data_IF_348839010234
#
_entry.id   IF_348839010234
#
_cell.length_a   1.000
_cell.length_b   1.000
_cell.length_c   1.000
_cell.angle_alpha   90.00
_cell.angle_beta   90.00
_cell.angle_gamma   90.00
#
_symmetry.space_group_name_H-M   'P 1'
#
loop_
_entity.id
_entity.type
_entity.pdbx_description
1 polymer ?
#
# COMPACT_ATOMS: atom_id res chain seq x y z
N UNK A 1 -11.77 -33.09 13.77
CA UNK A 1 -10.83 -32.62 12.84
C UNK A 1 -11.30 -32.37 11.40
N UNK A 2 -12.21 -31.93 11.39
CA UNK A 2 -13.22 -31.86 9.66
C UNK A 2 -14.26 -30.38 9.71
N UNK A 3 -13.49 -28.96 10.03
CA UNK A 3 -14.10 -28.37 10.57
C UNK A 3 -13.30 -26.95 9.88
N UNK A 4 -11.95 -27.11 9.68
CA UNK A 4 -11.18 -25.93 8.86
C UNK A 4 -11.62 -25.74 7.10
N UNK A 5 -11.92 -26.54 6.51
CA UNK A 5 -11.79 -26.66 4.89
C UNK A 5 -12.64 -25.34 4.40
N UNK A 6 -13.95 -25.16 5.25
CA UNK A 6 -15.23 -25.05 5.05
C UNK A 6 -15.05 -23.32 4.95
N UNK A 7 -14.85 -23.26 5.70
CA UNK A 7 -14.79 -21.13 5.85
C UNK A 7 -13.38 -20.70 5.10
N UNK A 8 -12.61 -21.58 4.02
CA UNK A 8 -11.17 -21.28 3.32
C UNK A 8 -12.18 -21.33 2.01
N UNK A 9 -12.83 -21.63 1.87
CA UNK A 9 -13.55 -21.75 -0.02
C UNK A 9 -14.77 -20.63 0.33
N UNK A 10 -14.76 -20.10 1.25
CA UNK A 10 -16.05 -19.26 1.56
C UNK A 10 -15.64 -17.71 1.47
N UNK A 11 -14.48 -17.17 2.25
CA UNK A 11 -13.57 -16.68 1.53
C UNK A 11 -13.17 -16.45 0.19
N UNK A 12 -12.67 -16.73 -0.26
CA UNK A 12 -11.93 -17.16 -1.81
C UNK A 12 -13.31 -16.85 -2.61
N UNK A 13 -14.74 -17.23 -2.40
CA UNK A 13 -15.75 -16.89 -2.87
C UNK A 13 -16.49 -15.60 -3.18
N UNK A 14 -16.13 -14.42 -1.63
CA UNK A 14 -15.60 -13.10 -1.27
C UNK A 14 -15.34 -12.46 -2.36
N UNK A 15 -14.04 -12.85 -2.54
CA UNK A 15 -12.63 -11.94 -3.32
C UNK A 15 -13.32 -11.91 -4.67
N UNK A 16 -13.95 -13.14 -5.29
CA UNK A 16 -14.09 -13.09 -6.37
C UNK A 16 -15.30 -12.57 -6.86
N UNK A 17 -16.47 -12.13 -6.13
CA UNK A 17 -17.54 -11.47 -5.96
C UNK A 17 -17.22 -9.88 -5.98
N UNK A 18 -16.29 -9.43 -5.23
CA UNK A 18 -16.00 -8.00 -5.00
C UNK A 18 -15.47 -7.30 -6.29
N UNK A 19 -14.74 -8.35 -7.27
CA UNK A 19 -13.96 -7.91 -8.27
C UNK A 19 -15.19 -7.96 -9.68
N UNK A 20 -16.19 -8.13 -9.41
CA UNK A 20 -17.57 -8.20 -10.41
C UNK A 20 -18.64 -7.23 -10.46
N UNK A 21 -18.54 -6.55 -8.93
CA UNK A 21 -19.52 -5.69 -8.29
C UNK A 21 -18.50 -4.33 -9.56
N UNK A 22 -17.72 -3.97 -8.98
CA UNK A 22 -17.12 -2.83 -10.07
C UNK A 22 -17.30 -2.77 -11.72
N UNK A 23 -17.25 -3.55 -12.69
CA UNK A 23 -17.47 -3.95 -13.78
C UNK A 23 -19.24 -3.00 -14.13
N UNK A 24 -20.07 -3.86 -12.97
CA UNK A 24 -21.47 -3.77 -13.30
C UNK A 24 -22.38 -2.28 -13.03
N UNK A 25 -21.74 -1.22 -13.01
CA UNK A 25 -22.25 0.22 -13.07
C UNK A 25 -22.05 0.93 -13.56
N UNK A 26 -22.14 0.49 -15.10
CA UNK A 26 -22.41 1.28 -16.58
C UNK A 26 -22.69 0.37 -17.76
N UNK A 27 -24.17 0.00 -17.83
CA UNK A 27 -25.01 -0.28 -18.75
C UNK A 27 -26.39 -0.36 -18.56
N UNK A 28 -27.26 1.04 -19.50
CA UNK A 28 -28.62 0.75 -19.33
C UNK A 28 -29.25 -0.63 -19.62
N UNK A 29 -30.57 -0.77 -19.42
CA UNK A 29 -31.61 -1.73 -19.54
C UNK A 29 -31.63 -2.68 -20.47
N UNK A 30 -30.61 -3.88 -20.55
CA UNK A 30 -31.44 -4.57 -21.13
C UNK A 30 -30.53 -6.24 -20.74
N UNK A 31 -31.10 -7.10 -19.86
CA UNK A 31 -30.44 -8.37 -19.36
C UNK A 31 -30.33 -9.04 -20.62
N UNK A 32 -29.37 -9.21 -20.95
CA UNK A 32 -28.76 -10.32 -21.74
C UNK A 32 -28.36 -11.11 -20.62
N UNK A 33 -28.92 -12.65 -21.19
CA UNK A 33 -28.34 -13.40 -20.35
C UNK A 33 -27.20 -14.29 -20.82
N UNK A 34 -26.01 -13.44 -19.32
CA UNK A 34 -24.81 -14.36 -20.15
C UNK A 34 -24.42 -15.94 -19.89
N UNK A 35 -23.99 -16.16 -21.42
CA UNK A 35 -24.10 -17.80 -21.58
C UNK A 35 -22.76 -18.40 -20.29
N UNK A 36 -23.45 -19.53 -20.14
CA UNK A 36 -22.43 -20.75 -19.87
C UNK A 36 -20.78 -20.34 -20.03
N UNK A 37 -20.79 -19.98 -21.25
CA UNK A 37 -19.17 -20.69 -21.95
C UNK A 37 -18.92 -18.97 -21.65
N UNK A 38 -20.00 -17.69 -21.74
CA UNK A 38 -18.73 -16.27 -21.26
C UNK A 38 -19.07 -16.30 -19.94
N UNK A 39 -19.25 -16.76 -18.60
CA UNK A 39 -18.69 -17.01 -17.66
C UNK A 39 -18.04 -18.17 -17.24
N UNK A 40 -17.57 -19.20 -18.36
CA UNK A 40 -16.36 -19.79 -18.26
C UNK A 40 -15.15 -18.99 -18.34
N UNK A 41 -15.40 -18.15 -19.85
CA UNK A 41 -14.50 -17.63 -20.15
C UNK A 41 -13.80 -16.18 -19.70
N UNK A 42 -14.74 -15.57 -18.15
CA UNK A 42 -14.39 -14.64 -17.84
C UNK A 42 -13.59 -14.95 -16.58
N UNK A 43 -14.48 -16.34 -16.01
CA UNK A 43 -13.87 -16.92 -15.03
C UNK A 43 -11.99 -17.72 -15.24
N UNK A 44 -11.69 -17.99 -16.25
CA UNK A 44 -10.48 -17.94 -16.66
C UNK A 44 -9.35 -17.19 -16.57
N UNK A 45 -10.26 -15.55 -17.71
CA UNK A 45 -9.05 -14.38 -17.32
C UNK A 45 -9.06 -14.23 -15.90
N UNK A 46 -10.38 -14.31 -15.29
CA UNK A 46 -10.10 -13.77 -13.35
C UNK A 46 -8.71 -14.25 -13.36
N UNK A 47 -8.46 -16.04 -13.10
CA UNK A 47 -7.88 -16.88 -12.80
C UNK A 47 -6.26 -16.44 -13.15
N UNK A 48 -6.09 -16.52 -14.58
CA UNK A 48 -5.15 -15.75 -15.40
C UNK A 48 -4.79 -14.80 -14.97
N UNK A 49 -5.30 -13.57 -14.27
CA UNK A 49 -5.23 -12.20 -14.26
C UNK A 49 -4.54 -12.20 -12.83
N UNK A 50 -5.03 -12.70 -11.88
CA UNK A 50 -4.96 -13.53 -10.55
C UNK A 50 -3.37 -13.82 -10.43
N UNK A 51 -2.89 -15.44 -11.44
CA UNK A 51 -1.86 -15.69 -11.38
C UNK A 51 -0.90 -14.48 -11.59
N UNK A 52 -0.81 -13.93 -13.01
CA UNK A 52 -0.24 -13.19 -13.44
C UNK A 52 0.50 -11.50 -12.64
N UNK A 53 -0.75 -11.70 -11.37
CA UNK A 53 -0.68 -10.40 -10.22
C UNK A 53 0.50 -10.85 -9.39
N UNK A 54 0.15 -12.32 -9.12
CA UNK A 54 0.88 -13.12 -7.92
C UNK A 54 2.22 -13.29 -8.41
N UNK A 55 2.47 -13.74 -9.94
CA UNK A 55 4.01 -13.69 -10.83
C UNK A 55 4.68 -12.37 -10.02
N UNK A 56 3.92 -11.20 -10.44
CA UNK A 56 4.74 -9.41 -10.76
C UNK A 56 4.86 -9.24 -9.31
N UNK A 57 4.08 -9.48 -8.49
CA UNK A 57 4.31 -9.48 -7.15
C UNK A 57 5.22 -10.56 -6.45
N UNK A 58 5.92 -11.85 -6.69
CA UNK A 58 6.91 -12.32 -6.62
C UNK A 58 8.24 -12.32 -7.31
N UNK A 59 8.28 -11.30 -8.34
CA UNK A 59 9.24 -11.02 -9.03
C UNK A 59 9.99 -9.71 -8.19
N UNK A 60 8.66 -8.14 -8.29
CA UNK A 60 8.97 -7.39 -7.20
C UNK A 60 9.46 -6.95 -6.06
N UNK A 61 9.27 -8.48 -5.51
CA UNK A 61 9.61 -9.00 -4.05
C UNK A 61 10.69 -9.66 -3.86
N UNK A 62 11.44 -10.04 -5.39
CA UNK A 62 12.68 -11.38 -5.16
C UNK A 62 13.56 -11.01 -4.21
N UNK A 63 13.90 -9.78 -3.96
CA UNK A 63 15.07 -9.09 -3.62
C UNK A 63 14.91 -9.58 -2.07
N UNK A 64 14.00 -8.79 -1.07
CA UNK A 64 13.37 -9.21 -0.43
C UNK A 64 13.05 -10.26 0.51
N UNK A 65 12.54 -11.29 -0.32
CA UNK A 65 12.16 -12.63 -0.38
C UNK A 65 13.73 -13.57 -0.20
N UNK A 66 14.43 -13.21 -1.26
CA UNK A 66 15.91 -13.68 -1.05
C UNK A 66 16.62 -13.47 0.41
N UNK A 67 16.51 -12.27 0.68
CA UNK A 67 17.08 -11.73 2.05
C UNK A 67 16.41 -11.97 3.37
N UNK A 68 15.00 -12.36 3.46
CA UNK A 68 14.48 -12.92 4.53
C UNK A 68 14.26 -14.32 4.57
N UNK A 69 14.57 -14.99 3.58
CA UNK A 69 13.87 -16.29 3.61
C UNK A 69 15.44 -17.32 3.84
N UNK A 70 16.59 -16.52 2.83
CA UNK A 70 17.68 -16.91 3.37
C UNK A 70 18.54 -16.94 4.46
N UNK A 71 18.01 -16.04 5.16
CA UNK A 71 18.51 -15.94 6.73
C UNK A 71 17.54 -16.71 7.58
N UNK A 72 16.13 -16.87 7.55
CA UNK A 72 15.24 -17.85 8.27
C UNK A 72 15.73 -19.18 7.46
N UNK A 73 16.03 -19.74 6.57
CA UNK A 73 17.04 -21.07 6.19
C UNK A 73 18.00 -21.44 7.31
N UNK A 74 18.67 -20.43 7.20
CA UNK A 74 19.63 -20.49 8.00
C UNK A 74 19.82 -20.65 9.75
N UNK A 75 18.70 -20.14 10.37
CA UNK A 75 18.49 -19.86 11.45
C UNK A 75 17.64 -21.28 12.19
N UNK A 76 16.90 -22.14 11.07
CA UNK A 76 15.99 -23.68 11.45
C UNK A 76 17.58 -24.79 10.44
N UNK A 77 18.14 -23.90 10.02
CA UNK A 77 19.31 -25.49 9.31
C UNK A 77 19.87 -26.52 10.39
N UNK A 78 19.43 -27.44 10.12
CA UNK A 78 20.11 -28.66 10.87
C UNK A 78 19.54 -29.07 12.15
N UNK A 79 18.31 -27.92 12.57
CA UNK A 79 17.63 -28.28 13.76
C UNK A 79 16.20 -29.04 13.13
N UNK A 80 15.88 -29.94 14.75
CA UNK A 80 14.60 -30.70 14.56
C UNK A 80 13.27 -29.75 14.98
N UNK A 81 13.93 -29.05 16.27
CA UNK A 81 12.76 -28.68 17.34
C UNK A 81 13.29 -26.99 17.62
N UNK A 82 12.07 -26.01 17.69
CA UNK A 82 12.12 -24.75 17.58
C UNK A 82 12.34 -25.00 19.76
N UNK A 83 13.83 -24.43 20.00
CA UNK A 83 14.42 -24.20 20.94
C UNK A 83 14.81 -22.78 21.57
N UNK A 84 14.90 -22.56 22.42
CA UNK A 84 15.40 -20.95 22.20
C UNK A 84 16.66 -20.32 21.67
N UNK A 85 17.44 -20.91 21.30
CA UNK A 85 18.63 -20.71 20.38
C UNK A 85 17.99 -20.31 18.75
N UNK A 86 17.22 -21.56 18.30
CA UNK A 86 16.17 -20.65 17.21
C UNK A 86 15.49 -19.80 17.29
N UNK A 87 14.81 -19.16 18.27
CA UNK A 87 14.07 -17.97 18.63
C UNK A 87 15.14 -16.70 18.77
N UNK A 88 16.29 -16.81 19.27
CA UNK A 88 17.09 -16.06 19.29
C UNK A 88 17.80 -15.54 18.15
N UNK A 89 17.72 -16.83 16.86
CA UNK A 89 18.26 -16.67 16.07
C UNK A 89 17.08 -16.09 14.70
N UNK A 90 15.87 -16.02 15.17
CA UNK A 90 14.61 -15.62 14.86
C UNK A 90 14.61 -14.20 14.35
N UNK A 91 15.07 -13.86 16.04
CA UNK A 91 15.03 -12.42 16.57
C UNK A 91 15.71 -11.68 15.79
N UNK A 92 17.25 -12.28 15.43
CA UNK A 92 17.76 -11.28 14.77
C UNK A 92 17.53 -11.54 13.08
N UNK A 93 16.94 -12.02 12.79
CA UNK A 93 16.78 -12.48 11.34
C UNK A 93 15.67 -11.07 11.02
N UNK A 94 14.27 -11.41 11.70
CA UNK A 94 13.69 -9.92 11.86
C UNK A 94 13.96 -8.85 12.02
N UNK A 95 15.16 -8.24 12.96
CA UNK A 95 15.33 -7.35 12.90
C UNK A 95 16.29 -6.91 12.04
N UNK A 96 17.36 -7.74 11.68
CA UNK A 96 18.25 -7.35 10.47
C UNK A 96 17.68 -7.48 9.14
N UNK A 97 16.32 -7.54 9.16
CA UNK A 97 15.28 -7.64 8.11
C UNK A 97 14.38 -6.36 7.78
N UNK A 98 15.08 -5.08 9.37
CA UNK A 98 13.87 -3.91 9.13
C UNK A 98 12.43 -4.43 9.75
N UNK A 99 12.33 -5.41 10.74
CA UNK A 99 10.49 -5.54 11.18
C UNK A 99 10.33 -4.44 12.20
N UNK A 100 11.70 -4.02 12.76
CA UNK A 100 11.52 -3.06 14.13
C UNK A 100 11.54 -4.33 15.46
N UNK A 101 12.08 -3.60 16.19
CA UNK A 101 12.39 -4.31 17.57
C UNK A 101 11.34 -4.60 18.41
N UNK A 102 10.08 -3.66 18.18
CA UNK A 102 9.00 -4.08 19.07
C UNK A 102 7.99 -4.99 18.25
N UNK A 103 7.95 -5.12 17.28
CA UNK A 103 7.24 -6.08 16.22
C UNK A 103 7.60 -7.07 16.04
N UNK A 104 9.12 -7.51 16.09
CA UNK A 104 9.65 -8.80 16.68
C UNK A 104 9.78 -9.28 17.49
N UNK A 105 9.95 -8.37 19.28
CA UNK A 105 9.47 -8.67 20.32
C UNK A 105 8.10 -10.04 20.42
N UNK A 106 6.99 -9.03 19.43
CA UNK A 106 5.53 -9.61 20.13
C UNK A 106 5.37 -10.69 19.19
N UNK A 107 6.21 -10.60 17.84
CA UNK A 107 5.80 -12.19 17.14
C UNK A 107 7.09 -13.31 17.70
N UNK A 108 7.95 -12.90 18.36
CA UNK A 108 8.84 -13.95 18.88
C UNK A 108 7.70 -14.50 20.42
N UNK A 109 7.16 -13.61 21.09
CA UNK A 109 6.29 -14.18 22.49
C UNK A 109 5.21 -14.84 22.25
N UNK A 110 4.57 -14.23 20.92
CA UNK A 110 3.60 -15.22 19.97
C UNK A 110 3.68 -16.88 19.80
N UNK A 111 5.14 -17.20 19.34
CA UNK A 111 5.77 -17.96 19.11
C UNK A 111 6.15 -18.94 19.94
N UNK A 112 6.38 -18.12 20.96
CA UNK A 112 7.09 -18.78 22.73
C UNK A 112 5.82 -19.25 23.11
N UNK A 113 4.32 -18.44 23.38
CA UNK A 113 3.41 -19.22 23.76
C UNK A 113 2.58 -20.47 23.18
N UNK A 114 3.01 -20.29 21.95
CA UNK A 114 2.44 -21.31 20.92
C UNK A 114 3.14 -22.67 21.72
N UNK A 115 4.49 -22.72 21.67
CA UNK A 115 5.44 -23.63 21.52
C UNK A 115 5.05 -24.17 23.24
N UNK A 116 4.62 -22.97 24.22
CA UNK A 116 4.48 -23.41 25.28
C UNK A 116 3.13 -24.43 25.69
N UNK A 117 2.28 -23.99 24.44
CA UNK A 117 0.80 -24.59 24.63
C UNK A 117 0.42 -25.59 24.25
N UNK A 118 1.62 -26.08 22.89
CA UNK A 118 1.31 -26.99 21.77
C UNK A 118 2.89 -27.90 22.30
N UNK A 119 3.06 -28.17 23.29
CA UNK A 119 4.23 -29.06 24.09
C UNK A 119 5.81 -29.45 22.98
N UNK A 120 5.49 -29.23 21.74
CA UNK A 120 6.53 -29.44 20.72
C UNK A 120 6.12 -28.52 19.41
N UNK A 121 7.07 -28.02 18.95
CA UNK A 121 7.11 -27.65 17.34
C UNK A 121 8.17 -28.19 16.55
N UNK A 122 7.67 -28.65 15.43
CA UNK A 122 9.05 -28.74 14.71
C UNK A 122 9.38 -27.80 13.89
N UNK A 123 11.15 -27.32 13.52
CA UNK A 123 11.21 -26.44 12.17
C UNK A 123 10.43 -26.48 10.53
N UNK A 124 9.35 -26.99 10.29
CA UNK A 124 8.32 -27.20 9.12
C UNK A 124 7.46 -26.63 9.63
N UNK A 125 6.91 -26.76 10.78
CA UNK A 125 5.58 -25.83 11.19
C UNK A 125 5.80 -24.89 11.60
N UNK A 126 7.27 -24.07 12.33
CA UNK A 126 7.70 -23.15 12.47
C UNK A 126 7.36 -21.63 10.93
N UNK A 127 7.73 -22.01 10.03
CA UNK A 127 7.65 -21.12 9.17
C UNK A 127 6.26 -20.90 8.68
N UNK A 128 5.19 -22.01 8.75
CA UNK A 128 3.51 -21.76 8.58
C UNK A 128 3.26 -20.82 9.74
N UNK A 129 3.75 -21.43 10.82
CA UNK A 129 3.06 -20.19 12.29
C UNK A 129 3.52 -18.74 12.09
N UNK A 130 4.84 -18.49 11.70
CA UNK A 130 5.64 -17.37 11.58
C UNK A 130 4.67 -16.64 10.52
N UNK A 131 4.24 -17.12 9.54
CA UNK A 131 3.42 -16.15 8.53
C UNK A 131 2.15 -16.17 8.73
N UNK A 132 1.33 -16.82 9.21
CA UNK A 132 0.34 -16.69 10.05
C UNK A 132 0.31 -15.47 11.23
N UNK A 133 1.64 -15.90 12.33
CA UNK A 133 1.15 -14.75 12.83
C UNK A 133 1.63 -12.94 12.38
N UNK A 134 2.59 -13.14 11.15
CA UNK A 134 2.64 -11.66 10.74
C UNK A 134 1.63 -11.22 9.83
N UNK A 135 0.74 -12.30 9.45
CA UNK A 135 -0.72 -12.30 8.64
C UNK A 135 -1.20 -11.60 9.60
N UNK A 136 -1.30 -11.96 10.93
CA UNK A 136 -2.25 -11.50 12.14
C UNK A 136 -1.60 -9.77 12.51
N UNK A 137 -0.85 -10.30 13.05
CA UNK A 137 -0.40 -8.81 13.41
C UNK A 137 -1.06 -7.42 12.18
N UNK A 138 -0.47 -8.00 10.99
CA UNK A 138 -0.89 -6.55 9.86
C UNK A 138 -2.25 -6.58 9.85
N UNK A 139 -3.14 -7.72 10.20
CA UNK A 139 -4.54 -8.09 9.84
C UNK A 139 -5.08 -6.88 11.17
N UNK A 140 -4.81 -7.11 12.88
CA UNK A 140 -5.09 -6.29 13.59
C UNK A 140 -4.58 -4.72 13.24
N UNK A 141 -3.88 -4.77 12.46
CA UNK A 141 -3.53 -3.11 12.59
C UNK A 141 -4.40 -2.42 11.08
N UNK A 142 -5.11 -3.32 10.56
CA UNK A 142 -6.05 -3.37 9.09
C UNK A 142 -7.81 -3.45 9.42
N UNK A 143 -8.19 -2.37 9.83
CA UNK A 143 -10.02 -2.25 9.28
C UNK A 143 -9.67 -2.77 7.76
N UNK A 144 -10.70 -3.52 7.58
CA UNK A 144 -11.09 -3.92 6.22
C UNK A 144 -11.40 -2.92 5.04
N UNK A 145 -10.98 -2.28 4.84
CA UNK A 145 -11.10 -1.17 3.16
C UNK A 145 -10.59 -1.46 2.74
N UNK A 146 -10.36 -2.81 2.02
CA UNK A 146 -9.52 -3.14 0.65
C UNK A 146 -9.42 -2.33 -0.37
N UNK A 147 -11.00 -2.03 -0.38
CA UNK A 147 -11.51 -1.79 -1.58
C UNK A 147 -10.71 0.16 -2.30
N UNK A 148 -10.35 0.04 -3.67
CA UNK A 148 -10.35 1.30 -4.14
C UNK A 148 -11.70 2.01 -3.84
N UNK A 149 -12.46 1.94 -2.89
CA UNK A 149 -13.57 2.06 -1.75
C UNK A 149 -13.38 4.06 -1.67
N UNK A 150 -12.91 4.46 -2.84
CA UNK A 150 -12.99 6.08 -2.99
C UNK A 150 -14.68 6.16 -2.59
N UNK A 151 -15.12 6.68 -1.94
CA UNK A 151 -16.41 6.41 -1.67
C UNK A 151 -16.73 8.51 -2.26
N UNK A 152 -16.56 8.03 -3.38
CA UNK A 152 -16.68 9.61 -4.31
C UNK A 152 -18.67 9.64 -4.16
N UNK A 153 -18.90 10.63 -3.56
CA UNK A 153 -20.25 11.57 -3.72
C UNK A 153 -20.27 12.01 -4.76
N UNK A 154 -21.62 12.16 -5.16
CA UNK A 154 -22.47 12.13 -6.47
C UNK A 154 -22.09 14.15 -6.43
N UNK A 155 -21.36 14.16 -7.36
CA UNK A 155 -21.09 15.95 -7.09
C UNK A 155 -19.64 15.84 -6.53
N UNK A 156 -19.10 15.32 -5.66
CA UNK A 156 -17.94 15.78 -5.00
C UNK A 156 -16.95 14.70 -4.99
N UNK A 157 -15.50 15.42 -5.89
CA UNK A 157 -14.50 14.53 -5.97
C UNK A 157 -13.78 13.71 -4.38
N UNK A 158 -13.21 12.52 -4.77
CA UNK A 158 -12.87 12.53 -3.47
C UNK A 158 -11.20 12.88 -3.72
N UNK A 159 -10.87 13.47 -2.61
CA UNK A 159 -9.62 14.25 -2.62
C UNK A 159 -8.57 13.38 -1.25
N UNK A 160 -7.14 13.30 -2.16
CA UNK A 160 -5.92 12.55 -1.40
C UNK A 160 -4.81 13.55 -1.66
N UNK A 161 -4.36 13.96 -0.20
CA UNK A 161 -3.18 14.96 -0.15
C UNK A 161 -1.88 13.75 -0.06
N UNK A 162 -1.35 13.73 -0.73
CA UNK A 162 0.10 12.80 -1.11
C UNK A 162 1.03 13.62 -0.55
N UNK A 163 1.78 13.41 1.24
CA UNK A 163 2.74 13.80 1.81
C UNK A 163 3.75 12.32 1.67
N UNK A 164 4.91 12.93 2.44
CA UNK A 164 6.20 12.00 2.56
C UNK A 164 7.52 12.48 2.03
N UNK A 165 9.06 12.47 2.10
CA UNK A 165 9.94 13.01 1.77
C UNK A 165 10.30 13.00 0.52
N UNK A 166 11.66 13.99 0.37
CA UNK A 166 11.78 13.99 -1.26
C UNK A 166 12.45 12.42 -1.47
N UNK A 167 12.42 11.85 -2.56
CA UNK A 167 12.61 10.29 -3.61
C UNK A 167 11.74 9.70 -2.78
N UNK A 168 10.84 10.11 -1.89
CA UNK A 168 10.40 8.63 -1.72
C UNK A 168 9.41 8.23 -2.68
N UNK A 169 8.99 8.92 -3.79
CA UNK A 169 8.61 8.15 -4.90
C UNK A 169 6.74 8.65 -4.57
N UNK A 170 6.72 10.15 -4.22
CA UNK A 170 5.27 10.67 -4.20
C UNK A 170 4.91 10.77 -5.66
N UNK A 171 5.85 11.39 -6.41
CA UNK A 171 5.14 11.75 -7.76
C UNK A 171 4.91 10.94 -8.87
N UNK A 172 5.70 9.65 -8.49
CA UNK A 172 5.62 8.77 -9.34
C UNK A 172 4.59 7.59 -8.47
N UNK A 173 4.14 7.84 -7.37
CA UNK A 173 2.61 6.95 -6.87
C UNK A 173 1.50 8.06 -7.55
N UNK A 174 1.79 8.84 -7.50
CA UNK A 174 0.30 10.09 -8.28
C UNK A 174 0.66 9.71 -9.76
N UNK A 175 1.15 9.53 -10.11
CA UNK A 175 1.28 9.30 -11.73
C UNK A 175 0.27 7.61 -12.26
N UNK A 176 1.28 7.02 -11.00
CA UNK A 176 0.85 5.66 -11.34
C UNK A 176 -1.21 5.03 -10.81
N UNK A 177 -1.05 5.64 -9.68
CA UNK A 177 -2.70 5.88 -9.15
C UNK A 177 -3.62 7.10 -10.13
N UNK A 178 -2.94 7.83 -10.75
CA UNK A 178 -4.02 8.64 -11.87
C UNK A 178 -4.40 7.77 -12.90
N UNK A 179 -3.12 6.88 -13.44
CA UNK A 179 -3.24 6.10 -14.69
C UNK A 179 -4.32 4.95 -14.13
N UNK A 180 -4.45 4.64 -13.32
CA UNK A 180 -5.14 3.38 -12.60
C UNK A 180 -6.49 3.80 -12.69
N UNK A 181 -6.51 5.00 -12.11
CA UNK A 181 -8.27 5.55 -11.72
C UNK A 181 -8.50 5.70 -13.19
N UNK A 182 -7.69 6.57 -14.19
CA UNK A 182 -8.32 6.73 -15.77
C UNK A 182 -8.65 5.28 -16.36
N UNK A 183 -7.71 4.10 -16.24
CA UNK A 183 -8.11 3.22 -16.84
C UNK A 183 -8.92 2.46 -15.91
N UNK A 184 -9.81 2.74 -14.87
CA UNK A 184 -11.04 2.42 -13.86
C UNK A 184 -12.39 3.74 -14.91
N UNK A 185 -12.12 4.37 -15.84
CA UNK A 185 -13.50 5.60 -16.02
C UNK A 185 -13.60 6.21 -14.96
N UNK A 186 -12.46 6.69 -14.29
CA UNK A 186 -12.58 7.91 -13.33
C UNK A 186 -12.19 9.09 -13.99
N UNK A 187 -12.34 10.15 -13.68
CA UNK A 187 -12.44 11.65 -14.17
C UNK A 187 -11.31 12.29 -12.71
N UNK A 188 -10.00 12.03 -13.08
CA UNK A 188 -9.26 11.97 -12.61
C UNK A 188 -8.14 14.28 -12.58
N UNK A 189 -7.90 14.53 -11.10
CA UNK A 189 -7.32 16.06 -11.43
C UNK A 189 -5.98 15.36 -10.35
N UNK A 190 -5.06 16.30 -10.76
CA UNK A 190 -3.52 16.21 -10.32
C UNK A 190 -3.32 17.63 -10.26
N UNK A 191 -3.21 18.05 -8.57
CA UNK A 191 -2.76 19.49 -7.74
C UNK A 191 -1.04 19.70 -7.93
N UNK A 192 -0.24 20.14 -8.29
CA UNK A 192 0.91 20.33 -8.38
C UNK A 192 1.43 21.13 -6.79
N UNK A 193 1.13 20.60 -5.68
CA UNK A 193 1.62 21.94 -4.82
C UNK A 193 3.24 21.81 -4.06
N UNK A 194 3.53 20.69 -4.63
CA UNK A 194 5.19 21.38 -4.66
C UNK A 194 6.18 22.09 -5.49
N UNK A 195 5.31 23.22 -5.42
CA UNK A 195 6.04 24.55 -6.18
C UNK A 195 7.20 24.85 -6.13
N UNK A 196 7.90 24.95 -5.11
CA UNK A 196 9.75 25.14 -5.53
C UNK A 196 10.50 24.08 -5.98
N UNK A 197 9.88 22.70 -6.85
CA UNK A 197 11.13 22.23 -7.26
C UNK A 197 10.58 21.77 -8.67
N UNK A 198 10.96 22.90 -9.97
CA UNK A 198 10.69 22.99 -11.07
C UNK A 198 10.51 21.04 -11.60
N UNK A 199 11.75 20.71 -11.24
CA UNK A 199 11.77 19.53 -12.16
C UNK A 199 10.51 18.31 -11.29
N UNK A 200 10.22 18.63 -9.99
CA UNK A 200 8.80 17.92 -9.82
C UNK A 200 8.17 17.92 -10.72
N UNK A 201 7.47 19.57 -10.63
CA UNK A 201 6.58 19.78 -11.71
C UNK A 201 6.30 19.40 -13.00
N UNK A 202 7.45 19.05 -13.61
CA UNK A 202 7.13 18.93 -14.90
C UNK A 202 7.87 17.45 -15.14
N UNK A 203 7.84 16.31 -14.04
CA UNK A 203 7.59 14.90 -14.29
C UNK A 203 6.23 14.98 -13.65
N UNK A 204 5.92 15.58 -13.22
CA UNK A 204 4.13 15.66 -12.42
C UNK A 204 3.63 15.55 -13.65
N UNK A 205 3.71 16.88 -14.91
CA UNK A 205 3.19 16.66 -16.15
C UNK A 205 3.26 15.75 -16.67
N UNK A 206 4.20 15.09 -17.34
CA UNK A 206 4.79 13.88 -18.05
C UNK A 206 4.07 13.00 -17.95
N UNK A 207 3.92 12.49 -16.48
CA UNK A 207 2.55 11.67 -15.67
C UNK A 207 1.18 11.78 -15.84
N UNK A 208 0.97 13.15 -15.36
CA UNK A 208 -0.51 13.71 -15.74
C UNK A 208 -1.02 13.25 -17.57
N UNK A 209 0.16 13.63 -18.31
CA UNK A 209 -0.19 13.21 -19.86
C UNK A 209 -0.35 11.75 -19.96
N UNK A 210 0.97 10.85 -19.65
CA UNK A 210 1.17 9.67 -19.48
C UNK A 210 -0.95 8.67 -19.27
N UNK A 211 -1.33 9.09 -18.07
CA UNK A 211 -2.27 9.01 -16.97
C UNK A 211 -3.27 9.39 -17.88
N UNK A 212 -3.55 10.01 -18.53
CA UNK A 212 -4.87 11.52 -19.33
C UNK A 212 -5.15 12.05 -18.41
N UNK A 213 -5.00 12.44 -17.29
CA UNK A 213 -5.23 13.30 -16.15
C UNK A 213 -5.45 14.69 -16.44
N UNK A 214 -6.32 15.52 -15.73
CA UNK A 214 -6.10 16.87 -15.63
C UNK A 214 -5.58 17.54 -14.90
N UNK A 215 -4.03 18.64 -15.15
CA UNK A 215 -3.19 18.55 -14.05
C UNK A 215 -3.21 20.43 -13.78
N UNK A 216 -3.32 20.58 -13.06
CA UNK A 216 -3.36 22.28 -12.11
C UNK A 216 -1.93 22.26 -11.50
N UNK A 217 -1.41 23.50 -11.97
CA UNK A 217 -0.34 24.19 -12.02
C UNK A 217 -0.20 25.98 -12.11
N UNK A 218 0.76 26.06 -10.75
CA UNK A 218 0.57 27.60 -10.66
C UNK A 218 2.15 27.69 -11.27
N UNK A 219 2.62 28.73 -11.47
CA UNK A 219 4.20 29.51 -11.35
C UNK A 219 5.13 29.14 -10.34
N UNK A 220 6.20 28.50 -10.85
CA UNK A 220 7.24 28.57 -9.63
C UNK A 220 7.61 29.29 -8.97
N UNK A 221 7.18 28.77 -7.33
CA UNK A 221 7.18 29.60 -5.91
C UNK A 221 6.12 29.90 -5.57
N UNK A 222 4.69 29.57 -6.38
CA UNK A 222 3.91 30.13 -5.42
C UNK A 222 3.40 29.34 -4.64
N UNK A 223 2.36 29.92 -3.75
CA UNK A 223 1.94 29.62 -2.43
C UNK A 223 1.05 27.70 -3.21
N UNK A 224 1.29 26.86 -2.70
CA UNK A 224 1.10 25.45 -2.35
C UNK A 224 -0.30 25.39 -2.37
N UNK A 225 -1.22 26.26 -0.70
CA UNK A 225 -2.28 26.05 -0.90
C UNK A 225 -3.14 26.66 -1.84
N UNK A 226 -2.91 27.69 -2.71
CA UNK A 226 -3.19 28.69 -3.44
C UNK A 226 -3.16 27.73 -4.90
N UNK A 227 -2.48 26.56 -4.88
CA UNK A 227 -2.48 25.23 -6.30
C UNK A 227 -3.51 24.49 -5.96
N UNK A 228 -3.65 23.88 -4.22
CA UNK A 228 -4.81 23.09 -4.13
C UNK A 228 -6.21 23.80 -4.39
N UNK A 229 -6.22 25.20 -3.80
CA UNK A 229 -7.36 25.24 -3.98
C UNK A 229 -7.55 25.42 -5.38
N UNK A 230 -7.39 26.05 -6.52
CA UNK A 230 -7.05 25.94 -7.44
C UNK A 230 -7.65 24.29 -8.39
N UNK A 231 -6.95 23.50 -7.55
CA UNK A 231 -7.56 22.37 -8.24
C UNK A 231 -8.25 21.79 -8.12
N UNK A 232 -9.13 21.95 -6.49
CA UNK A 232 -9.91 21.59 -5.98
C UNK A 232 -11.76 22.18 -6.53
N UNK A 233 -11.33 23.61 -7.13
CA UNK A 233 -12.54 24.90 -7.04
C UNK A 233 -12.77 24.26 -8.74
N UNK A 234 -11.46 23.99 -10.16
CA UNK A 234 -11.24 23.19 -10.75
C UNK A 234 -12.03 21.71 -10.96
N UNK A 235 -11.65 21.05 -10.38
CA UNK A 235 -11.83 19.88 -10.08
C UNK A 235 -13.73 19.58 -10.30
N UNK A 236 -14.50 20.59 -9.12
CA UNK A 236 -15.84 20.55 -8.28
C UNK A 236 -16.53 21.10 -10.17
N UNK A 237 -16.31 22.57 -10.01
CA UNK A 237 -16.49 22.65 -11.47
C UNK A 237 -17.05 22.03 -12.79
N UNK A 238 -15.75 20.75 -12.91
CA UNK A 238 -15.70 20.06 -14.15
C UNK A 238 -16.17 18.74 -13.88
N UNK A 239 -16.51 17.98 -12.57
CA UNK A 239 -17.11 17.13 -12.38
C UNK A 239 -16.19 16.02 -12.50
N UNK A 240 -15.19 15.98 -11.44
CA UNK A 240 -14.27 15.13 -11.54
C UNK A 240 -14.56 14.60 -10.33
N UNK A 241 -14.41 13.28 -10.50
CA UNK A 241 -14.31 12.15 -9.50
C UNK A 241 -12.99 11.49 -8.12
N UNK A 242 -11.81 11.91 -8.71
CA UNK A 242 -10.90 12.26 -7.43
C UNK A 242 -10.05 13.42 -8.15
N UNK A 243 -9.02 13.75 -6.71
CA UNK A 243 -8.30 15.36 -6.99
C UNK A 243 -7.22 14.42 -6.07
N UNK A 244 -6.44 14.43 -7.06
CA UNK A 244 -4.73 13.86 -5.76
C UNK A 244 -3.66 15.35 -6.02
N UNK A 245 -3.21 15.94 -4.69
CA UNK A 245 -2.68 16.92 -4.57
C UNK A 245 -1.02 16.26 -3.99
N UNK A 246 -0.08 16.61 -5.25
CA UNK A 246 1.16 16.64 -4.81
C UNK A 246 1.94 17.74 -3.96
N UNK A 247 2.78 16.87 -2.96
CA UNK A 247 2.69 18.22 -1.61
C UNK A 247 4.68 18.08 -1.70
N UNK A 248 5.19 19.56 -1.05
CA UNK A 248 6.82 18.83 -0.89
C UNK A 248 7.08 18.09 0.37
N UNK A 249 8.48 18.02 0.15
CA UNK A 249 8.86 17.08 1.38
C UNK A 249 10.09 17.07 1.82
N UNK A 250 10.46 18.46 2.03
CA UNK A 250 11.94 19.02 2.59
C UNK A 250 11.50 18.47 3.82
N UNK A 251 12.14 17.48 5.04
CA UNK A 251 11.78 17.19 5.82
C UNK A 251 12.78 17.80 6.66
N UNK A 252 14.09 18.60 6.38
CA UNK A 252 15.05 18.95 7.15
C UNK A 252 14.13 20.62 7.76
N UNK A 253 13.77 21.07 7.11
CA UNK A 253 12.67 22.24 7.88
C UNK A 253 11.60 21.91 8.06
N UNK A 254 11.53 20.82 8.64
CA UNK A 254 10.05 20.02 9.48
C UNK A 254 8.94 20.83 9.92
N UNK A 255 9.88 22.10 10.34
CA UNK A 255 8.41 23.18 11.02
C UNK A 255 8.08 23.52 10.11
N UNK A 256 8.36 24.35 9.18
CA UNK A 256 8.09 24.98 7.86
C UNK A 256 7.28 24.04 7.02
N UNK A 257 7.61 22.69 6.73
CA UNK A 257 6.81 21.49 5.91
C UNK A 257 5.57 21.72 6.84
N UNK A 258 5.71 21.32 8.02
CA UNK A 258 4.83 20.91 8.84
C UNK A 258 3.56 21.60 8.55
N UNK A 259 3.89 23.28 8.49
CA UNK A 259 2.85 24.26 9.01
C UNK A 259 2.51 24.39 7.23
N UNK A 260 3.21 24.70 6.50
CA UNK A 260 2.43 24.01 4.97
C UNK A 260 1.60 23.34 4.78
N UNK A 261 1.76 21.57 5.08
CA UNK A 261 0.90 20.55 5.18
C UNK A 261 -0.59 21.42 4.92
N UNK A 262 -0.27 21.65 7.08
CA UNK A 262 -1.57 22.53 7.32
C UNK A 262 -2.40 23.22 7.11
N UNK A 263 -1.53 23.83 6.18
CA UNK A 263 -2.22 25.11 5.62
C UNK A 263 -2.53 24.54 4.36
N UNK A 264 -2.51 23.50 3.60
CA UNK A 264 -2.61 23.07 2.38
C UNK A 264 -4.06 22.09 3.00
N UNK A 265 -4.34 21.49 4.00
CA UNK A 265 -5.64 21.08 4.28
C UNK A 265 -6.19 21.81 4.80
N UNK A 266 -6.49 22.82 5.32
CA UNK A 266 -6.98 23.75 5.68
C UNK A 266 -7.43 24.32 4.40
N UNK A 267 -7.30 24.76 3.82
CA UNK A 267 -7.69 24.99 2.58
C UNK A 267 -8.60 24.64 1.78
N UNK A 268 -7.97 23.10 1.59
CA UNK A 268 -9.17 22.13 0.91
C UNK A 268 -10.23 21.71 1.26
N UNK A 269 -10.28 22.13 2.72
CA UNK A 269 -11.81 22.13 3.66
C UNK A 269 -12.62 23.61 3.75
N UNK A 270 -11.87 24.32 3.04
CA UNK A 270 -12.68 25.51 2.97
C UNK A 270 -13.51 25.25 1.46
N UNK A 271 -13.03 24.33 0.38
CA UNK A 271 -13.91 23.98 -0.50
C UNK A 271 -14.43 22.84 -0.70
N UNK A 272 -14.13 22.07 0.12
CA UNK A 272 -14.74 20.63 0.33
C UNK A 272 -14.85 20.52 1.69
N UNK A 273 -15.87 20.47 2.97
CA UNK A 273 -15.83 20.42 4.34
C UNK A 273 -14.75 19.33 4.77
N UNK A 274 -14.81 18.04 3.54
CA UNK A 274 -14.35 16.74 4.76
C UNK A 274 -12.79 16.69 4.00
N UNK A 275 -12.72 17.37 2.76
CA UNK A 275 -11.52 17.59 2.17
C UNK A 275 -10.28 17.57 3.13
N UNK A 276 -9.27 16.61 3.02
CA UNK A 276 -8.80 15.60 2.04
C UNK A 276 -9.64 14.48 2.99
N UNK A 277 -9.75 13.85 2.34
CA UNK A 277 -10.56 12.20 2.52
C UNK A 277 -9.62 11.72 3.11
N UNK A 278 -8.68 11.77 2.14
CA UNK A 278 -7.81 10.45 2.66
C UNK A 278 -6.10 11.61 2.52
N UNK A 279 -4.73 11.20 4.00
CA UNK A 279 -3.88 11.98 3.52
C UNK A 279 -3.05 10.78 3.62
N UNK A 280 -2.01 10.35 1.82
CA UNK A 280 -1.59 9.41 1.94
C UNK A 280 0.22 9.39 2.07
N UNK A 281 0.94 8.62 2.62
CA UNK A 281 2.15 9.08 3.56
C UNK A 281 2.57 7.78 2.38
N UNK A 282 3.74 8.78 1.71
CA UNK A 282 4.46 7.84 0.82
C UNK A 282 5.91 7.47 1.44
N UNK A 283 6.26 6.38 2.00
CA UNK A 283 7.63 5.61 2.25
C UNK A 283 8.56 5.30 1.40
N UNK A 284 9.37 5.18 1.64
CA UNK A 284 10.75 4.74 0.59
C UNK A 284 11.35 3.21 1.59
N UNK A 285 10.53 1.92 1.05
CA UNK A 285 11.01 0.80 1.77
C UNK A 285 12.15 0.48 1.90
N UNK A 286 13.19 1.00 0.91
CA UNK A 286 14.79 0.75 0.65
C UNK A 286 15.68 1.61 2.23
N UNK A 287 14.80 2.51 2.67
CA UNK A 287 15.19 3.26 4.34
C UNK A 287 15.40 2.51 4.85
N UNK A 288 14.77 1.54 5.48
CA UNK A 288 14.60 0.17 6.26
C UNK A 288 14.05 1.49 8.13
N UNK A 289 15.05 1.39 9.24
CA UNK A 289 14.76 1.95 10.31
C UNK A 289 14.50 3.81 10.06
N UNK A 290 14.85 4.14 8.91
CA UNK A 290 14.40 5.52 8.59
C UNK A 290 13.20 5.81 8.44
N UNK A 291 12.21 4.58 7.79
CA UNK A 291 11.11 5.21 7.20
C UNK A 291 10.40 5.22 8.50
N UNK A 292 10.37 4.21 9.68
CA UNK A 292 9.45 4.59 10.67
C UNK A 292 9.64 5.72 11.84
N UNK A 293 10.94 6.81 11.32
CA UNK A 293 11.14 8.01 12.02
C UNK A 293 10.15 8.77 11.11
N UNK A 294 10.16 8.86 9.47
CA UNK A 294 9.68 9.55 8.72
C UNK A 294 7.76 9.33 9.18
N UNK A 295 7.18 8.04 9.27
CA UNK A 295 5.82 7.63 9.65
C UNK A 295 5.80 8.51 10.99
N UNK A 296 6.50 8.38 12.27
CA UNK A 296 6.51 8.64 12.87
C UNK A 296 5.82 10.49 12.81
N UNK A 297 7.12 10.90 12.39
CA UNK A 297 7.01 12.88 12.26
C UNK A 297 5.72 12.74 11.23
N UNK A 298 5.22 12.82 10.39
CA UNK A 298 4.57 12.48 9.50
C UNK A 298 2.67 12.28 9.92
N UNK A 299 2.84 11.42 10.85
CA UNK A 299 1.55 11.02 11.52
C UNK A 299 1.43 11.62 12.39
N UNK A 300 2.04 12.26 13.35
CA UNK A 300 2.01 13.57 14.18
C UNK A 300 1.17 14.62 13.71
N UNK A 301 1.85 14.97 12.37
CA UNK A 301 1.80 16.65 11.84
C UNK A 301 0.51 16.91 11.39
N UNK A 302 0.11 15.11 10.12
CA UNK A 302 -0.73 15.39 9.01
C UNK A 302 -2.02 15.12 9.03
N UNK A 303 -2.10 13.84 10.14
CA UNK A 303 -3.47 12.87 10.43
C UNK A 303 -3.12 11.84 9.26
N UNK A 304 -2.39 11.12 8.67
CA UNK A 304 -1.73 10.34 7.75
C UNK A 304 -3.16 9.31 8.05
N UNK A 305 -3.75 8.73 7.28
CA UNK A 305 -5.27 7.87 7.18
C UNK A 305 -4.50 6.78 6.29
N UNK A 306 -3.09 6.86 5.33
CA UNK A 306 -3.48 5.36 4.47
C UNK A 306 -1.46 5.66 4.42
N UNK A 307 -0.73 4.63 4.15
CA UNK A 307 0.25 4.74 4.03
C UNK A 307 0.91 4.15 2.52
N UNK A 308 1.69 4.23 1.98
CA UNK A 308 1.84 3.89 0.59
C UNK A 308 3.46 3.49 0.83
N UNK A 309 4.14 2.25 0.72
CA UNK A 309 5.19 1.83 0.58
C UNK A 309 5.85 1.18 -1.08
N UNK A 310 6.89 2.25 -1.38
CA UNK A 310 7.57 2.28 -2.46
C UNK A 310 9.26 1.31 -2.42
N UNK A 311 9.24 1.07 -3.75
CA UNK A 311 10.78 0.34 -3.75
C UNK A 311 11.27 -0.71 -3.55
N UNK A 312 10.40 -1.66 -3.16
CA UNK A 312 10.53 -2.63 -2.41
C UNK A 312 11.37 -3.80 -3.48
N UNK A 313 10.75 -3.75 -4.83
CA UNK A 313 11.75 -4.44 -5.84
C UNK A 313 13.48 -4.22 -5.30
N UNK A 314 13.82 -2.81 -4.63
CA UNK A 314 15.53 -2.57 -4.77
C UNK A 314 16.43 -3.08 -4.05
N UNK A 315 15.23 -3.90 -2.50
CA UNK A 315 15.73 -3.73 -1.13
C UNK A 315 15.65 -5.23 -0.86
N UNK A 316 16.33 -5.61 0.22
CA UNK A 316 16.06 -6.73 1.26
C UNK A 316 15.29 -6.75 2.74
N UNK A 317 14.70 -5.28 2.58
CA UNK A 317 14.48 -4.51 4.02
C UNK A 317 12.71 -4.75 4.14
N UNK A 318 12.60 -5.65 3.38
CA UNK A 318 10.71 -5.37 3.01
C UNK A 318 10.59 -5.54 4.37
N UNK A 319 10.88 -6.42 5.48
CA UNK A 319 10.51 -6.68 6.72
C UNK A 319 9.70 -5.27 7.21
N UNK A 320 9.99 -3.63 6.87
CA UNK A 320 9.61 -2.54 7.29
C UNK A 320 8.09 -2.26 6.90
N UNK A 321 7.70 -3.26 6.12
CA UNK A 321 5.94 -2.97 5.56
C UNK A 321 5.46 -3.40 6.98
N UNK A 322 6.48 -4.67 7.13
CA UNK A 322 5.34 -5.64 8.86
C UNK A 322 5.74 -4.45 9.55
N UNK A 323 6.55 -4.54 10.06
CA UNK A 323 6.72 -3.19 11.48
C UNK A 323 6.16 -1.54 11.35
N UNK A 324 5.84 -1.31 10.25
CA UNK A 324 5.70 0.37 9.85
C UNK A 324 3.49 -0.04 10.11
N UNK A 325 3.81 -1.15 9.52
CA UNK A 325 1.92 -1.65 9.98
C UNK A 325 1.41 -1.71 11.08
N UNK A 326 2.04 -2.58 11.84
CA UNK A 326 2.15 -2.81 13.39
C UNK A 326 2.26 -1.97 14.35
N UNK A 327 3.43 -1.16 13.76
CA UNK A 327 3.25 0.30 15.07
C UNK A 327 2.13 1.31 14.81
N UNK A 328 2.27 1.59 13.98
CA UNK A 328 1.03 2.79 13.79
C UNK A 328 -0.06 2.96 13.55
N UNK A 329 -0.64 1.79 13.58
CA UNK A 329 -2.02 1.01 13.17
C UNK A 329 -2.53 1.86 12.19
N UNK A 330 -2.10 2.07 11.17
CA UNK A 330 -2.26 2.87 9.65
C UNK A 330 -2.15 1.78 8.05
N UNK A 331 -3.35 1.47 7.71
CA UNK A 331 -3.55 0.60 6.48
C UNK A 331 -2.62 1.37 6.09
N UNK A 332 -1.54 0.00 5.12
CA UNK A 332 -0.85 -0.17 4.02
C UNK A 332 -2.02 0.04 2.76
N UNK A 333 -2.04 0.70 1.98
CA UNK A 333 -3.22 0.79 0.62
C UNK A 333 -2.11 0.25 -0.36
N UNK A 334 -1.14 0.96 -0.77
CA UNK A 334 -0.45 0.78 -1.90
C UNK A 334 1.23 0.25 -1.77
N UNK A 335 1.81 -0.57 -2.12
CA UNK A 335 3.17 -1.11 -2.31
C UNK A 335 3.95 -0.69 -4.18
N UNK A 336 4.69 -0.44 -4.24
CA UNK A 336 5.33 0.18 -5.40
C UNK A 336 6.89 -1.29 -4.99
N UNK A 337 6.44 -1.88 -6.60
CA UNK A 337 7.30 -2.78 -6.76
C UNK A 337 8.02 -2.89 -8.13
N UNK A 338 8.44 -1.91 -8.42
CA UNK A 338 9.07 -1.24 -9.54
C UNK A 338 9.10 0.06 -10.06
N UNK A 339 9.43 0.56 -11.05
CA UNK A 339 9.29 1.99 -12.00
C UNK A 339 8.05 2.06 -12.95
N UNK A 340 7.48 0.70 -13.79
CA UNK A 340 6.73 0.88 -14.20
C UNK A 340 5.21 1.07 -13.66
N UNK A 341 4.76 1.85 -14.94
CA UNK A 341 3.29 2.18 -14.91
C UNK A 341 1.99 1.56 -13.87
N UNK A 342 2.02 0.15 -14.14
CA UNK A 342 0.72 -0.84 -13.39
C UNK A 342 1.30 -1.34 -12.55
N UNK A 343 3.13 -0.90 -12.19
CA UNK A 343 3.97 -1.68 -10.68
C UNK A 343 3.23 -0.73 -9.66
N UNK A 344 2.68 -0.22 -9.60
CA UNK A 344 2.02 0.25 -8.34
C UNK A 344 0.48 -0.84 -7.83
N UNK A 345 0.87 -1.64 -6.43
CA UNK A 345 -0.18 -2.95 -6.08
C UNK A 345 -0.91 -2.12 -5.25
N UNK A 346 -2.06 -2.53 -5.13
CA UNK A 346 -2.93 -3.12 -3.95
C UNK A 346 -2.89 -3.83 -3.10
N UNK A 347 -2.15 -2.97 -2.01
CA UNK A 347 -1.99 -3.89 -0.58
C UNK A 347 -2.49 -5.34 -0.19
N UNK A 348 -2.41 -6.47 -0.54
CA UNK A 348 -3.15 -7.40 0.41
C UNK A 348 -1.61 -8.50 1.22
N UNK A 349 -2.41 -8.19 2.28
CA UNK A 349 -1.51 -8.94 3.55
C UNK A 349 -0.80 -10.12 3.14
N UNK A 350 -2.26 -11.04 3.12
CA UNK A 350 -2.12 -12.63 2.70
C UNK A 350 -0.84 -12.73 1.53
N UNK A 351 -1.14 -11.71 0.30
CA UNK A 351 -0.34 -11.79 -1.12
C UNK A 351 0.52 -11.79 -0.74
N UNK A 352 1.04 -10.38 0.10
CA UNK A 352 2.41 -10.32 0.61
C UNK A 352 3.36 -11.17 1.36
N UNK A 353 2.44 -11.92 2.12
CA UNK A 353 3.30 -12.57 3.60
C UNK A 353 3.53 -14.07 2.41
N UNK A 354 3.00 -14.34 1.56
CA UNK A 354 2.74 -15.68 0.70
C UNK A 354 3.82 -15.24 -0.08
N UNK A 355 4.05 -13.96 -0.87
CA UNK A 355 5.00 -13.75 -1.50
C UNK A 355 6.65 -13.65 -0.68
N UNK A 356 6.76 -13.53 0.63
CA UNK A 356 8.02 -13.23 1.14
C UNK A 356 8.16 -15.19 1.62
N UNK A 357 7.28 -16.28 1.99
CA UNK A 357 7.23 -17.41 2.32
C UNK A 357 7.62 -18.22 1.34
N UNK A 358 6.94 -18.04 -0.01
CA UNK A 358 7.05 -19.41 -1.33
C UNK A 358 8.30 -19.49 -1.69
N UNK A 359 8.72 -20.86 -1.71
CA UNK A 359 10.33 -21.46 -1.53
C UNK A 359 10.29 -21.12 -3.27
N UNK A 360 11.29 -21.03 -4.05
CA UNK A 360 11.89 -21.07 -5.40
C UNK A 360 11.78 -23.00 -5.88
N UNK A 361 10.81 -23.82 -6.28
CA UNK A 361 10.89 -25.11 -6.71
C UNK A 361 12.03 -25.05 -7.11
#
# INVERSE_FOLDING_TARGET
MIICQSEWAGAKQKTIMGFFDLFKKKKDNSVEAVTPEQQAAEQQQAVEQEQQQKQELSEGLQKTKEGFFSKLARAVAGRSTVDADVLDDLEEVLITSDVGVETTVKIINHIEERIARDKYMNTSELNAILRDEIAQLMEESHSSQQDFGLEVKEGTPYVMMVVGVNGAGKTTTIGKLAAQLTKAGRKVYIGAADTFRAAAIDQLAVWAERAGATMIRQEMGSDPASVAFDTLKSAVANGADVVLIDTAGRLHNKVGLMNELTKIRNVMAKVIPDAPHEVMLVLDGSTGQNAFEQARQFTQATQVTSLTITKLDGTAKGGVVIGISDQFHIPVRYIGIGEGIDQLRIFDRHQFVDALFVEKK
#
